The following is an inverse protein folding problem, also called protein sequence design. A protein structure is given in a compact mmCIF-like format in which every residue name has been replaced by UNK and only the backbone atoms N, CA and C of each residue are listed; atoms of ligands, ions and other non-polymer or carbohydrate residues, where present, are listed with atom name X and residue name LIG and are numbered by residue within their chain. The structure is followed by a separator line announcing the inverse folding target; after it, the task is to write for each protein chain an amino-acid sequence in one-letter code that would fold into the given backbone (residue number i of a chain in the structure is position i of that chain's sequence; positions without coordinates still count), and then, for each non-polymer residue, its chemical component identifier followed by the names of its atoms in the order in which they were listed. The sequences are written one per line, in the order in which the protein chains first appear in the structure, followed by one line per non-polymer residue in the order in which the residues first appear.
data_IF_655106030968
#
_entry.id   IF_655106030968
#
_cell.length_a   1.000
_cell.length_b   1.000
_cell.length_c   1.000
_cell.angle_alpha   90.00
_cell.angle_beta   90.00
_cell.angle_gamma   90.00
#
_symmetry.space_group_name_H-M   'P 1'
#
loop_
_entity.id
_entity.type
_entity.pdbx_description
1 polymer ?
#
# COMPACT_ATOMS: atom_id res chain seq x y z
N UNK A 1 12.15 -16.99 11.14
CA UNK A 1 11.09 -18.43 10.80
C UNK A 1 9.69 -18.11 9.96
N UNK A 2 9.08 -16.76 10.14
CA UNK A 2 8.05 -16.64 9.36
C UNK A 2 7.76 -16.87 7.97
N UNK A 3 8.77 -16.03 7.30
CA UNK A 3 9.36 -16.66 5.78
C UNK A 3 9.64 -17.96 5.43
N UNK A 4 10.32 -18.58 5.84
CA UNK A 4 10.23 -19.95 5.85
C UNK A 4 9.41 -20.69 5.69
N UNK A 5 8.75 -20.60 6.76
CA UNK A 5 7.30 -21.29 6.67
C UNK A 5 6.39 -21.01 5.66
N UNK A 6 6.65 -19.55 5.11
CA UNK A 6 5.79 -18.89 3.79
C UNK A 6 6.20 -19.91 2.61
N UNK A 7 7.43 -19.73 2.35
CA UNK A 7 8.07 -20.74 1.03
C UNK A 7 7.61 -22.03 1.03
N UNK A 8 7.54 -22.80 2.49
CA UNK A 8 7.00 -23.82 2.39
C UNK A 8 5.38 -24.15 2.28
N UNK A 9 4.86 -23.32 2.99
CA UNK A 9 3.59 -23.11 2.00
C UNK A 9 3.76 -22.91 0.76
N UNK A 10 3.76 -22.23 0.69
CA UNK A 10 3.89 -21.38 -1.24
C UNK A 10 4.32 -22.82 -1.89
N UNK A 11 5.26 -23.38 -1.91
CA UNK A 11 5.98 -24.33 -2.61
C UNK A 11 4.61 -25.76 -2.11
N UNK A 12 4.12 -25.86 -1.04
CA UNK A 12 3.76 -26.92 -0.85
C UNK A 12 2.06 -27.01 -1.66
N UNK A 13 1.82 -25.74 -1.35
CA UNK A 13 0.59 -25.29 -2.20
C UNK A 13 0.38 -25.21 -3.60
N UNK A 14 1.54 -25.04 -4.38
CA UNK A 14 1.64 -24.45 -5.90
C UNK A 14 1.62 -25.90 -6.12
N UNK A 15 2.43 -27.38 -5.35
CA UNK A 15 2.65 -28.92 -5.83
C UNK A 15 0.59 -29.52 -5.15
N UNK A 16 0.69 -28.72 -4.58
CA UNK A 16 -1.02 -29.56 -4.18
C UNK A 16 -1.64 -28.49 -4.38
N UNK A 17 -3.27 -29.10 -5.23
CA UNK A 17 -4.26 -28.42 -5.53
C UNK A 17 -5.27 -28.63 -4.21
N UNK A 18 -4.83 -27.48 -3.69
CA UNK A 18 -5.61 -27.00 -2.10
C UNK A 18 -6.75 -26.13 -2.71
N UNK A 19 -8.44 -26.35 -1.42
CA UNK A 19 -8.84 -25.39 -1.98
C UNK A 19 -9.09 -24.17 -1.20
N UNK A 20 -9.32 -22.83 -2.01
CA UNK A 20 -9.56 -21.69 -1.35
C UNK A 20 -10.14 -21.45 -0.23
N UNK A 21 -9.62 -20.99 0.67
CA UNK A 21 -9.96 -20.35 2.16
C UNK A 21 -11.38 -19.70 1.89
N UNK A 22 -12.07 -19.13 3.06
CA UNK A 22 -13.24 -18.71 3.28
C UNK A 22 -12.80 -17.21 2.87
N UNK A 23 -14.01 -16.35 2.84
CA UNK A 23 -13.66 -14.60 3.29
C UNK A 23 -13.03 -13.97 4.77
N UNK A 24 -12.45 -13.05 4.29
CA UNK A 24 -11.63 -12.12 5.25
C UNK A 24 -12.99 -11.68 6.30
N UNK A 25 -13.54 -11.71 7.35
CA UNK A 25 -14.43 -11.09 8.02
C UNK A 25 -14.44 -9.52 8.04
N UNK A 26 -16.00 -9.29 7.77
CA UNK A 26 -15.88 -7.88 7.76
C UNK A 26 -15.58 -6.68 8.71
N UNK A 27 -16.00 -6.96 10.26
CA UNK A 27 -15.50 -5.94 11.58
C UNK A 27 -14.04 -5.56 11.47
N UNK A 28 -13.41 -7.01 11.38
CA UNK A 28 -12.12 -7.05 11.30
C UNK A 28 -11.02 -5.69 10.32
N UNK A 29 -11.57 -6.55 9.21
CA UNK A 29 -11.20 -5.50 7.68
C UNK A 29 -11.46 -4.02 8.07
N UNK A 30 -12.67 -3.47 8.19
CA UNK A 30 -12.80 -2.58 8.52
C UNK A 30 -12.54 -1.79 9.62
N UNK A 31 -11.62 -2.02 10.70
CA UNK A 31 -11.03 -1.89 11.56
C UNK A 31 -9.24 -1.91 11.47
N UNK A 32 -8.81 -2.55 10.83
CA UNK A 32 -7.77 -2.46 9.98
C UNK A 32 -7.87 -1.27 9.26
N UNK A 33 -8.51 -1.51 8.14
CA UNK A 33 -8.56 -0.21 6.84
C UNK A 33 -8.88 1.07 7.48
N UNK A 34 -9.56 1.01 8.50
CA UNK A 34 -9.96 2.41 9.44
C UNK A 34 -8.42 3.19 10.47
N UNK A 35 -7.52 2.23 11.17
CA UNK A 35 -6.39 2.36 11.27
C UNK A 35 -5.37 2.28 10.59
N UNK A 36 -5.40 2.25 9.24
CA UNK A 36 -4.41 2.28 7.93
C UNK A 36 -4.48 3.51 7.74
N UNK A 37 -5.60 4.56 7.63
CA UNK A 37 -6.01 5.78 7.52
C UNK A 37 -4.78 7.33 7.86
N UNK A 38 -4.41 7.68 7.19
CA UNK A 38 -3.50 8.72 7.55
C UNK A 38 -1.95 8.08 7.59
N UNK A 39 -1.70 6.81 7.92
CA UNK A 39 -0.62 6.26 7.91
C UNK A 39 0.53 6.13 6.30
N UNK A 40 1.91 5.83 6.54
CA UNK A 40 2.36 5.68 5.34
C UNK A 40 2.51 4.36 4.86
N UNK A 41 2.30 4.47 3.67
CA UNK A 41 2.52 2.81 3.06
C UNK A 41 3.65 2.57 3.48
N UNK A 42 3.80 0.87 3.54
CA UNK A 42 5.49 0.76 4.01
C UNK A 42 6.04 0.15 2.60
N UNK A 43 5.72 0.27 2.02
CA UNK A 43 6.39 -0.04 0.77
C UNK A 43 6.92 1.50 -0.31
N UNK A 44 6.06 1.86 -0.56
CA UNK A 44 6.10 3.26 -1.16
C UNK A 44 5.66 4.60 -0.64
N UNK A 45 5.83 5.13 0.93
CA UNK A 45 5.41 5.72 1.39
C UNK A 45 4.65 6.64 1.61
N UNK A 46 3.71 6.36 0.59
CA UNK A 46 2.48 7.23 0.43
C UNK A 46 1.53 7.03 1.48
N UNK A 47 0.79 8.19 1.73
CA UNK A 47 -0.14 8.53 2.52
C UNK A 47 -1.08 7.85 2.26
N UNK A 48 -1.88 6.88 2.99
CA UNK A 48 -3.31 5.93 2.88
C UNK A 48 -4.16 6.47 3.31
N UNK A 49 -5.29 6.32 2.18
CA UNK A 49 -6.33 7.19 2.39
C UNK A 49 -8.09 5.74 2.75
N UNK A 50 -8.55 5.81 3.95
CA UNK A 50 -9.76 4.92 4.04
C UNK A 50 -11.17 5.13 2.97
N UNK A 51 -11.03 4.95 2.58
CA UNK A 51 -12.55 5.40 1.68
C UNK A 51 -14.06 4.53 2.61
N UNK A 52 -14.37 4.73 3.40
CA UNK A 52 -15.55 3.76 3.58
C UNK A 52 -16.53 3.91 2.75
N UNK A 53 -17.50 2.71 2.81
CA UNK A 53 -18.40 2.07 1.75
C UNK A 53 -17.67 2.83 0.18
N UNK A 54 -16.34 2.93 -0.16
CA UNK A 54 -16.61 3.17 -1.59
C UNK A 54 -15.80 1.84 -2.04
N UNK A 55 -16.39 1.58 -3.51
CA UNK A 55 -15.75 1.08 -4.43
C UNK A 55 -13.76 1.14 -4.61
N UNK A 56 -13.20 0.49 -4.62
CA UNK A 56 -11.76 1.35 -4.61
C UNK A 56 -11.70 0.60 -6.28
N UNK A 57 -11.09 1.42 -7.24
CA UNK A 57 -10.32 0.86 -8.58
C UNK A 57 -9.27 1.21 -8.68
N UNK A 58 -8.85 1.70 -10.12
CA UNK A 58 -7.31 1.85 -10.20
C UNK A 58 -6.77 3.12 -10.11
N UNK A 59 -7.91 4.25 -9.89
CA UNK A 59 -7.91 5.73 -9.96
C UNK A 59 -7.61 6.29 -8.69
N UNK A 60 -7.76 5.35 -7.60
CA UNK A 60 -7.61 5.73 -6.25
C UNK A 60 -6.33 4.67 -5.47
N UNK A 61 -4.81 5.49 -6.04
CA UNK A 61 -4.14 4.41 -5.93
C UNK A 61 -3.52 4.50 -4.20
N UNK A 62 -3.79 5.59 -3.85
CA UNK A 62 -3.54 5.82 -2.40
C UNK A 62 -4.48 5.14 -1.31
N UNK A 63 -5.55 4.81 -2.07
CA UNK A 63 -6.49 3.61 -1.07
C UNK A 63 -6.15 2.81 0.31
N UNK A 64 -6.51 3.03 0.94
CA UNK A 64 -5.95 1.93 1.86
C UNK A 64 -6.71 0.57 1.85
N UNK A 65 -5.39 -0.63 1.93
CA UNK A 65 -6.08 -1.94 1.36
C UNK A 65 -5.53 -3.33 2.01
N UNK A 66 -6.07 -3.92 2.24
CA UNK A 66 -6.03 -5.15 2.94
C UNK A 66 -4.87 -6.24 1.87
N UNK A 67 -3.70 -6.54 2.28
CA UNK A 67 -2.33 -7.41 1.54
C UNK A 67 -2.40 -8.71 2.30
N UNK A 68 -2.63 -9.60 1.70
CA UNK A 68 -2.16 -10.90 2.12
C UNK A 68 -0.78 -10.99 1.67
N UNK A 69 0.17 -11.02 2.15
CA UNK A 69 1.68 -10.85 2.24
C UNK A 69 2.41 -12.05 1.19
N UNK A 70 1.57 -13.03 1.57
CA UNK A 70 1.43 -14.62 0.63
C UNK A 70 0.02 -14.58 0.03
N UNK A 71 -0.10 -14.27 -0.98
CA UNK A 71 -1.49 -14.63 -2.12
C UNK A 71 -2.14 -15.75 -1.44
N UNK A 72 -3.22 -15.97 -1.68
CA UNK A 72 -3.91 -16.59 -1.37
C UNK A 72 -4.02 -17.77 -2.79
N UNK A 73 -3.85 -17.29 -3.91
CA UNK A 73 -3.48 -17.81 -4.77
C UNK A 73 -2.33 -18.65 -4.54
N UNK A 74 -1.76 -18.64 -3.89
CA UNK A 74 0.05 -19.40 -3.66
C UNK A 74 -0.40 -19.65 -1.69
N UNK A 75 -1.33 -20.40 -1.26
CA UNK A 75 -1.45 -20.40 -0.20
C UNK A 75 -1.88 -19.73 1.45
N UNK A 76 -2.15 -18.57 0.59
CA UNK A 76 -1.70 -17.56 1.81
C UNK A 76 -3.29 -17.33 2.53
N UNK A 77 -3.02 -17.30 4.24
CA UNK A 77 -3.90 -17.71 5.07
C UNK A 77 -4.44 -16.36 5.69
N UNK A 78 -5.47 -15.96 6.47
CA UNK A 78 -6.11 -14.51 7.23
C UNK A 78 -5.29 -14.83 8.21
N UNK A 79 -4.20 -15.51 8.23
CA UNK A 79 -3.66 -15.00 10.50
C UNK A 79 -2.96 -13.74 10.24
N UNK A 80 -3.00 -13.47 11.07
CA UNK A 80 -1.98 -12.09 11.60
C UNK A 80 -1.25 -11.68 11.06
N UNK A 81 -0.23 -13.03 10.89
CA UNK A 81 1.34 -13.03 10.45
C UNK A 81 1.15 -12.75 8.60
N UNK A 82 0.33 -12.73 7.88
CA UNK A 82 0.00 -13.08 6.77
C UNK A 82 -0.67 -11.77 6.19
N UNK A 83 -1.20 -10.69 6.91
CA UNK A 83 -2.21 -9.97 6.78
C UNK A 83 -1.48 -8.68 7.04
N UNK A 84 -1.52 -7.68 6.33
CA UNK A 84 -1.17 -6.00 6.29
C UNK A 84 -1.58 -5.29 5.83
N UNK A 85 -1.31 -3.73 6.13
CA UNK A 85 -2.10 -2.76 5.24
C UNK A 85 -1.35 -2.08 4.30
N UNK A 86 -1.65 -1.93 2.89
CA UNK A 86 -0.73 -1.04 1.86
C UNK A 86 -1.78 -0.23 1.61
N UNK A 87 -0.84 0.38 0.55
CA UNK A 87 -2.33 1.57 -0.70
C UNK A 87 -2.72 0.75 -1.75
N UNK A 88 -3.53 0.79 -2.32
CA UNK A 88 -4.30 -0.21 -3.66
C UNK A 88 -2.99 -0.01 -4.58
N UNK A 89 -2.20 0.92 -5.22
CA UNK A 89 -0.94 0.86 -6.32
C UNK A 89 -0.40 0.07 -5.67
N UNK A 90 0.58 0.25 -4.61
CA UNK A 90 1.31 -0.99 -4.09
C UNK A 90 1.02 -2.41 -4.29
N UNK A 91 -0.12 -2.87 -3.64
CA UNK A 91 -1.02 -4.03 -3.95
C UNK A 91 -1.27 -4.84 -5.44
N UNK A 92 -2.02 -3.71 -6.12
CA UNK A 92 -2.11 -3.94 -7.50
C UNK A 92 -1.02 -4.60 -8.20
N UNK A 93 0.09 -3.40 -8.09
CA UNK A 93 1.50 -3.38 -9.06
C UNK A 93 2.29 -4.68 -8.58
N UNK A 94 2.23 -5.22 -6.57
CA UNK A 94 2.64 -6.70 -6.47
C UNK A 94 1.47 -7.90 -7.27
N UNK A 95 0.45 -7.44 -7.57
CA UNK A 95 -0.19 -8.62 -8.28
C UNK A 95 -0.03 -8.86 -9.74
N UNK A 96 0.23 -7.70 -10.45
CA UNK A 96 0.77 -7.57 -11.91
C UNK A 96 2.02 -8.11 -11.76
N UNK A 97 3.22 -7.87 -11.14
CA UNK A 97 4.49 -8.50 -10.31
C UNK A 97 3.88 -10.09 -11.26
N UNK A 98 3.49 -10.85 -10.34
CA UNK A 98 2.88 -12.13 -9.85
C UNK A 98 2.57 -12.85 -11.71
N UNK A 99 1.51 -11.64 -12.51
CA UNK A 99 1.29 -11.95 -14.00
C UNK A 99 2.15 -11.92 -15.04
N UNK A 100 3.80 -10.91 -14.56
CA UNK A 100 4.37 -10.84 -15.82
C UNK A 100 5.28 -12.20 -15.70
N UNK A 101 5.64 -12.62 -14.57
CA UNK A 101 6.62 -13.67 -14.93
C UNK A 101 6.21 -15.08 -14.98
N UNK A 102 7.33 -15.42 -15.56
CA UNK A 102 6.89 -16.83 -15.98
C UNK A 102 7.09 -17.58 -14.84
N UNK A 103 6.00 -18.84 -14.49
CA UNK A 103 6.06 -19.41 -13.29
C UNK A 103 6.63 -20.75 -13.23
N UNK A 104 8.21 -20.65 -12.32
CA UNK A 104 8.90 -22.12 -12.29
C UNK A 104 8.88 -22.47 -10.72
N UNK A 105 8.85 -23.59 -9.91
CA UNK A 105 9.02 -23.64 -8.44
C UNK A 105 9.77 -22.55 -8.23
N UNK A 106 11.12 -22.11 -8.63
CA UNK A 106 11.87 -21.37 -8.01
C UNK A 106 11.58 -20.02 -8.23
N UNK A 107 10.98 -19.95 -9.22
CA UNK A 107 10.56 -18.30 -9.44
C UNK A 107 9.72 -17.59 -8.25
N UNK A 108 8.59 -19.12 -7.92
CA UNK A 108 7.85 -18.59 -7.04
C UNK A 108 8.11 -18.85 -5.49
N UNK A 109 8.95 -19.29 -5.31
CA UNK A 109 10.06 -19.34 -4.11
C UNK A 109 10.86 -18.30 -3.86
N UNK A 110 11.22 -17.23 -4.97
CA UNK A 110 11.99 -16.09 -5.08
C UNK A 110 11.17 -15.01 -4.54
N UNK A 111 9.92 -15.58 -5.46
CA UNK A 111 8.58 -14.19 -5.68
C UNK A 111 8.09 -13.91 -4.13
N UNK A 112 8.00 -15.12 -3.59
CA UNK A 112 7.39 -15.30 -1.53
C UNK A 112 8.64 -14.51 -0.99
N UNK A 113 9.83 -14.93 -1.24
CA UNK A 113 11.02 -13.88 -0.72
C UNK A 113 10.76 -12.59 -0.50
N UNK A 114 10.63 -12.05 -2.38
CA UNK A 114 10.38 -10.78 -2.48
C UNK A 114 9.54 -10.29 -1.58
N UNK A 115 7.87 -10.71 -1.52
CA UNK A 115 6.72 -10.30 -1.23
C UNK A 115 6.87 -9.77 0.37
N UNK A 116 7.68 -10.87 1.01
CA UNK A 116 7.78 -10.51 2.49
C UNK A 116 9.09 -9.09 2.82
N UNK A 117 10.25 -9.60 1.91
CA UNK A 117 11.14 -8.59 1.97
C UNK A 117 11.01 -7.32 1.70
N UNK A 118 9.97 -6.93 1.12
CA UNK A 118 9.33 -5.58 0.61
C UNK A 118 8.52 -5.25 1.57
N UNK A 119 7.69 -5.93 2.24
CA UNK A 119 7.06 -5.23 3.32
C UNK A 119 8.26 -4.64 4.73
N UNK A 120 8.84 -5.34 4.72
CA UNK A 120 10.25 -5.20 5.68
C UNK A 120 11.21 -4.24 5.48
N UNK A 121 11.65 -4.45 4.54
CA UNK A 121 12.66 -3.42 3.83
C UNK A 121 12.59 -3.32 2.63
N UNK A 122 11.79 -2.21 1.77
CA UNK A 122 11.88 -1.97 0.23
C UNK A 122 12.93 -1.78 -0.21
N UNK A 123 14.09 -1.67 0.03
CA UNK A 123 15.42 -0.82 -0.03
C UNK A 123 16.23 -2.12 -0.37
N UNK A 124 16.31 -2.96 0.65
CA UNK A 124 17.22 -4.12 0.69
C UNK A 124 15.98 -5.31 -0.17
N UNK A 125 14.84 -5.27 -0.47
CA UNK A 125 14.40 -6.00 -0.77
C UNK A 125 14.83 -6.22 -2.91
N UNK A 126 14.72 -4.30 -2.77
CA UNK A 126 15.62 -4.21 -3.86
C UNK A 126 16.83 -4.48 -4.33
N UNK A 127 17.81 -4.74 -3.59
CA UNK A 127 19.11 -5.30 -3.71
C UNK A 127 18.75 -6.39 -3.82
N UNK A 128 18.08 -7.48 -3.00
CA UNK A 128 18.42 -8.87 -3.17
C UNK A 128 17.33 -9.35 -4.32
N UNK A 129 16.37 -8.39 -4.79
CA UNK A 129 15.32 -9.32 -5.65
C UNK A 129 15.01 -8.01 -6.93
N UNK A 130 15.87 -7.69 -7.57
CA UNK A 130 16.20 -6.74 -8.36
C UNK A 130 15.45 -6.62 -9.88
N UNK A 131 14.97 -8.10 -10.01
CA UNK A 131 13.92 -8.33 -11.32
C UNK A 131 12.82 -8.10 -10.87
N UNK A 132 12.41 -8.74 -9.76
CA UNK A 132 10.74 -8.17 -9.15
C UNK A 132 10.36 -7.01 -9.11
N UNK A 133 11.39 -6.32 -8.30
CA UNK A 133 11.68 -4.61 -7.93
C UNK A 133 11.18 -4.29 -9.47
N UNK A 134 12.27 -4.40 -10.27
CA UNK A 134 12.24 -3.56 -11.49
C UNK A 134 10.31 -3.77 -12.08
N UNK A 135 10.30 -4.94 -11.92
CA UNK A 135 9.01 -5.11 -12.59
C UNK A 135 7.99 -4.32 -11.77
N UNK A 136 7.97 -4.67 -10.59
CA UNK A 136 7.15 -3.61 -9.43
C UNK A 136 6.86 -2.52 -10.11
N UNK A 137 8.30 -1.40 -9.80
CA UNK A 137 8.73 -0.60 -10.28
C UNK A 137 7.32 -0.17 -11.32
N UNK A 138 8.33 -0.37 -12.51
CA UNK A 138 7.19 -0.09 -13.68
C UNK A 138 5.87 -0.19 -13.37
N UNK A 139 5.37 -1.39 -13.37
CA UNK A 139 3.70 -1.50 -12.84
C UNK A 139 3.13 -0.05 -11.56
N UNK A 140 3.75 -0.12 -11.06
CA UNK A 140 3.81 1.08 -9.83
C UNK A 140 4.08 2.13 -10.57
N UNK A 141 4.59 2.82 -11.68
CA UNK A 141 4.82 4.06 -12.32
C UNK A 141 3.40 4.41 -13.31
N UNK A 142 2.96 3.15 -13.44
CA UNK A 142 2.38 2.86 -14.34
C UNK A 142 0.72 3.77 -13.85
N UNK A 143 0.76 2.87 -12.92
CA UNK A 143 -0.53 3.65 -11.38
C UNK A 143 -0.22 4.78 -10.64
N UNK A 144 0.40 5.39 -10.65
CA UNK A 144 0.71 6.74 -9.96
C UNK A 144 0.85 7.88 -10.88
N UNK A 145 2.13 7.87 -12.00
CA UNK A 145 2.49 8.41 -13.25
C UNK A 145 3.42 9.26 -12.63
N UNK A 146 4.03 8.65 -11.43
CA UNK A 146 5.10 9.45 -11.10
C UNK A 146 6.47 8.65 -10.67
N UNK A 147 8.15 8.52 -10.74
CA UNK A 147 8.84 7.75 -10.64
C UNK A 147 9.04 7.33 -8.94
N UNK A 148 9.04 5.65 -9.26
CA UNK A 148 8.58 4.91 -8.11
C UNK A 148 9.92 5.36 -7.08
N UNK A 149 9.86 5.92 -5.28
CA UNK A 149 10.77 5.77 -4.77
C UNK A 149 9.83 5.13 -3.46
N UNK A 150 10.97 3.92 -3.36
CA UNK A 150 10.86 3.12 -1.84
C UNK A 150 10.90 3.80 -0.36
N UNK A 151 9.62 3.91 0.40
CA UNK A 151 9.31 4.76 1.58
C UNK A 151 10.90 5.13 2.32
N UNK A 152 11.65 4.56 2.53
CA UNK A 152 12.76 4.71 3.07
C UNK A 152 13.43 5.78 2.39
N UNK A 153 13.51 5.79 0.90
CA UNK A 153 14.46 6.89 0.32
C UNK A 153 13.38 8.32 0.07
N UNK A 154 12.14 8.44 0.72
CA UNK A 154 11.63 9.78 0.71
C UNK A 154 12.07 10.51 1.67
N UNK A 155 12.45 11.18 1.17
CA UNK A 155 13.00 12.53 1.94
C UNK A 155 11.50 13.20 2.09
N UNK A 156 10.84 13.09 3.63
CA UNK A 156 9.89 14.17 3.58
C UNK A 156 10.33 15.40 3.45
N UNK A 157 10.66 16.45 2.56
CA UNK A 157 10.73 17.95 2.28
C UNK A 157 9.40 18.10 2.95
N UNK A 158 9.06 18.14 4.35
CA UNK A 158 8.03 18.90 4.89
C UNK A 158 8.14 20.58 4.30
N UNK A 159 7.41 20.76 2.91
CA UNK A 159 6.90 22.30 2.91
C UNK A 159 6.28 22.51 4.29
N UNK A 160 6.88 23.34 5.21
CA UNK A 160 6.51 24.03 6.06
C UNK A 160 5.69 24.85 5.27
N UNK A 161 4.58 24.65 5.52
CA UNK A 161 2.99 25.43 5.16
C UNK A 161 2.98 25.86 6.63
N UNK A 162 3.82 26.94 6.85
CA UNK A 162 3.50 27.92 7.55
C UNK A 162 1.99 28.20 7.63
N UNK A 163 0.76 27.42 8.34
CA UNK A 163 -0.50 28.01 8.37
C UNK A 163 -0.19 29.50 7.73
N UNK A 164 -0.89 30.62 6.88
CA UNK A 164 -0.88 31.78 6.99
C UNK A 164 -2.44 31.32 7.67
N UNK A 165 -2.02 31.47 9.03
CA UNK A 165 -3.37 32.30 9.72
C UNK A 165 -3.06 33.39 9.21
N UNK A 166 -4.54 33.82 8.23
CA UNK A 166 -4.96 35.05 7.92
C UNK A 166 -5.38 35.67 9.56
N UNK A 167 -4.86 36.45 10.08
CA UNK A 167 -4.66 37.41 10.88
C UNK A 167 -6.01 38.18 10.94
N UNK A 168 -7.48 37.39 11.29
CA UNK A 168 -7.94 38.18 11.05
C UNK A 168 -8.41 39.10 12.31
N UNK A 169 -7.29 40.12 12.26
CA UNK A 169 -7.30 41.23 13.40
C UNK A 169 -9.16 41.65 13.63
N UNK A 170 -9.42 41.86 14.37
CA UNK A 170 -10.78 42.48 14.91
C UNK A 170 -10.89 43.58 14.85
N UNK A 171 -10.09 44.19 13.89
CA UNK A 171 -9.97 45.79 13.31
C UNK A 171 -10.58 45.90 11.84
N UNK A 172 -11.21 44.57 11.21
CA UNK A 172 -11.38 44.74 9.66
C UNK A 172 -12.92 44.92 9.52
N UNK A 173 -13.44 44.75 10.88
CA UNK A 173 -15.16 45.17 10.94
C UNK A 173 -15.65 46.51 11.34
N UNK A 174 -14.60 47.62 11.14
CA UNK A 174 -15.17 49.12 12.04
C UNK A 174 -15.28 49.84 10.91
N UNK A 175 -15.18 49.42 9.32
CA UNK A 175 -15.37 50.35 8.62
C UNK A 175 -16.59 49.99 7.39
N UNK A 176 -17.81 50.01 8.08
CA UNK A 176 -18.83 50.43 7.71
C UNK A 176 -19.30 51.91 7.64
N UNK A 177 -19.05 52.55 6.64
CA UNK A 177 -19.91 53.99 7.26
C UNK A 177 -21.18 53.59 7.36
N UNK A 178 -21.46 54.70 8.41
CA UNK A 178 -23.05 54.73 8.46
C UNK A 178 -23.39 55.81 7.70
N UNK A 179 -24.22 56.15 7.11
CA UNK A 179 -24.63 57.05 6.45
C UNK A 179 -25.66 57.08 5.12
N UNK A 180 -27.07 56.60 4.74
CA UNK A 180 -27.60 58.06 5.46
C UNK A 180 -27.81 58.87 4.75
N UNK A 181 -29.04 58.79 4.61
CA UNK A 181 -29.89 60.48 3.49
C UNK A 181 -29.25 60.09 1.78
N UNK A 182 -30.69 60.89 1.36
CA UNK A 182 -31.80 61.03 1.53
C UNK A 182 -32.46 60.54 -0.13
#
# INVERSE_FOLDING_TARGET
MILAHAQERATNFWRSKRKKVGTFQGPLKQMMLRGAHGKSCRICGNEMVYFPNALIDHTMPNAATIEHILPRSLGGTHENDNITTICNGCNRARGMVYSDIVRSEEVVRMYVGWLFSQIEDPIQSGHDYPLFESHFARRWEELYNETYQPAKNRVRITRNRKRRLLDMSANARMRRPKGGLR
#
